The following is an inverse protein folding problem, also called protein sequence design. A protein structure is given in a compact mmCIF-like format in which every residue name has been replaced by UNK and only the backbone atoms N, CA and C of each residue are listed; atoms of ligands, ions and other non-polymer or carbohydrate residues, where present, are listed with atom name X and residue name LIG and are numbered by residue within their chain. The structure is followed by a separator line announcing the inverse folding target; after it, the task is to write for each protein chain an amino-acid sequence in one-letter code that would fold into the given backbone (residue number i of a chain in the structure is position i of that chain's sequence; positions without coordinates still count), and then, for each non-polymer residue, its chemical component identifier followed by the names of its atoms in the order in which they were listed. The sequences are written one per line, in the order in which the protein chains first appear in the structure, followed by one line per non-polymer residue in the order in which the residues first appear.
data_IF_813063545212
#
_entry.id   IF_813063545212
#
_cell.length_a   1.000
_cell.length_b   1.000
_cell.length_c   1.000
_cell.angle_alpha   90.00
_cell.angle_beta   90.00
_cell.angle_gamma   90.00
#
_symmetry.space_group_name_H-M   'P 1'
#
loop_
_entity.id
_entity.type
_entity.pdbx_description
1 polymer ?
#
# COMPACT_ATOMS: atom_id res chain seq x y z
N UNK A 1 8.66 -6.60 -3.90
CA UNK A 1 8.12 -6.29 -5.12
C UNK A 1 7.69 -4.97 -5.70
N UNK A 2 7.07 -4.97 -7.02
CA UNK A 2 6.62 -3.35 -6.85
C UNK A 2 4.87 -3.49 -6.39
N UNK A 3 4.57 -2.27 -6.05
CA UNK A 3 3.22 -1.77 -5.72
C UNK A 3 3.25 -0.93 -7.38
N UNK A 4 1.84 -1.12 -7.89
CA UNK A 4 1.68 0.02 -8.80
C UNK A 4 0.31 0.39 -8.48
N UNK A 5 -0.27 1.75 -8.51
CA UNK A 5 -1.75 2.30 -8.39
C UNK A 5 -1.56 2.75 -9.19
N UNK A 6 -2.92 2.85 -10.19
CA UNK A 6 -3.48 3.63 -11.12
C UNK A 6 -4.81 4.57 -10.71
N UNK A 7 -4.98 5.70 -10.79
CA UNK A 7 -5.94 6.45 -10.27
C UNK A 7 -6.33 7.42 -11.49
N UNK A 8 -7.47 7.45 -12.14
CA UNK A 8 -8.15 8.05 -13.09
C UNK A 8 -9.29 8.07 -12.88
N UNK A 9 -10.61 8.73 -13.22
CA UNK A 9 -11.72 9.28 -13.22
C UNK A 9 -13.04 8.00 -12.89
N UNK A 10 -12.20 6.91 -13.48
CA UNK A 10 -12.89 5.28 -13.44
C UNK A 10 -13.34 4.64 -12.64
N UNK A 11 -11.66 4.47 -12.04
CA UNK A 11 -11.12 3.67 -10.41
C UNK A 11 -10.01 4.20 -9.94
N UNK A 12 -9.86 3.89 -9.05
CA UNK A 12 -8.47 3.19 -8.53
C UNK A 12 -8.31 1.78 -8.60
N UNK A 13 -7.25 1.39 -9.15
CA UNK A 13 -6.59 0.18 -9.56
C UNK A 13 -5.00 -0.35 -8.99
N UNK A 14 -5.38 -1.08 -7.74
CA UNK A 14 -4.16 -1.71 -7.37
C UNK A 14 -3.28 -3.21 -7.86
N UNK A 15 -2.04 -3.03 -8.66
CA UNK A 15 -1.54 -4.63 -8.83
C UNK A 15 -0.24 -4.51 -7.85
N UNK A 16 0.21 -5.99 -7.25
CA UNK A 16 1.32 -6.32 -6.64
C UNK A 16 1.98 -7.19 -7.42
N UNK A 17 3.18 -7.07 -7.96
CA UNK A 17 4.13 -7.62 -8.74
C UNK A 17 5.28 -8.27 -7.82
N UNK A 18 5.96 -9.79 -7.55
CA UNK A 18 6.62 -10.23 -7.10
C UNK A 18 7.97 -10.15 -7.74
N UNK A 19 9.04 -9.97 -7.01
CA UNK A 19 10.27 -9.21 -7.36
C UNK A 19 10.72 -10.05 -8.72
N UNK A 20 10.62 -11.06 -8.77
CA UNK A 20 10.69 -11.92 -10.32
C UNK A 20 9.91 -11.44 -11.24
N UNK A 21 8.93 -10.93 -10.99
CA UNK A 21 7.79 -10.81 -12.36
C UNK A 21 7.11 -8.88 -12.57
N UNK A 22 8.34 -8.32 -12.36
CA UNK A 22 7.89 -6.94 -12.25
C UNK A 22 7.94 -6.89 -13.84
N UNK A 23 6.54 -6.33 -14.44
CA UNK A 23 6.90 -5.74 -15.47
C UNK A 23 7.62 -5.13 -16.17
N UNK A 24 8.14 -4.86 -17.56
CA UNK A 24 9.02 -4.15 -18.12
C UNK A 24 9.08 -2.66 -18.39
N UNK A 25 7.86 -2.03 -18.10
CA UNK A 25 7.72 -0.97 -18.21
C UNK A 25 7.52 -0.50 -16.72
N UNK A 26 7.39 -0.84 -15.82
CA UNK A 26 7.46 -0.77 -14.25
C UNK A 26 9.33 -0.74 -13.88
N UNK A 27 10.03 -1.06 -14.42
CA UNK A 27 11.34 -0.76 -14.29
C UNK A 27 12.08 0.23 -13.77
N UNK A 28 12.96 0.81 -13.16
CA UNK A 28 13.17 1.86 -12.40
C UNK A 28 13.68 2.72 -13.76
N UNK A 29 14.35 2.52 -14.95
CA UNK A 29 14.55 3.46 -16.12
C UNK A 29 13.54 3.80 -16.87
N UNK A 30 12.16 2.99 -17.05
CA UNK A 30 11.17 3.02 -17.91
C UNK A 30 10.35 4.19 -17.14
N UNK A 31 9.75 5.03 -18.38
CA UNK A 31 9.35 6.53 -17.87
C UNK A 31 7.60 6.92 -18.49
N UNK A 32 7.52 5.30 -19.41
CA UNK A 32 5.85 5.63 -19.07
C UNK A 32 5.47 3.88 -18.85
N UNK A 33 4.25 3.76 -18.15
CA UNK A 33 3.27 2.96 -18.00
C UNK A 33 2.24 2.51 -18.39
N UNK A 34 1.89 1.12 -18.82
CA UNK A 34 0.73 0.95 -19.77
C UNK A 34 -0.23 -0.20 -18.92
N UNK A 35 -0.80 0.51 -18.13
CA UNK A 35 -2.09 -0.93 -17.09
C UNK A 35 -2.66 -1.81 -17.59
N UNK A 36 -2.89 -1.60 -19.12
CA UNK A 36 -3.92 -2.31 -19.64
C UNK A 36 -3.03 -3.73 -20.28
N UNK A 37 -1.82 -3.90 -19.87
CA UNK A 37 -1.08 -5.11 -20.01
C UNK A 37 -0.57 -6.01 -19.12
N UNK A 38 -0.88 -5.46 -17.83
CA UNK A 38 -0.99 -5.71 -16.44
C UNK A 38 -1.78 -6.58 -15.97
N UNK A 39 -2.25 -7.79 -16.39
CA UNK A 39 -4.02 -8.49 -15.99
C UNK A 39 -4.87 -8.10 -14.88
N UNK A 40 -5.66 -8.93 -14.31
CA UNK A 40 -6.03 -8.48 -13.44
C UNK A 40 -5.30 -8.01 -12.43
N UNK A 41 -6.13 -6.63 -11.18
CA UNK A 41 -6.05 -5.79 -10.61
C UNK A 41 -5.68 -6.93 -9.15
N UNK A 42 -4.94 -6.56 -8.07
CA UNK A 42 -5.32 -7.39 -7.05
C UNK A 42 -6.49 -6.48 -5.89
N UNK A 43 -7.03 -5.69 -6.42
CA UNK A 43 -7.80 -4.77 -5.60
C UNK A 43 -8.03 -3.97 -7.10
N UNK A 44 -9.55 -3.22 -7.00
CA UNK A 44 -10.14 -2.53 -8.10
C UNK A 44 -11.11 -2.00 -7.25
N UNK A 45 -11.35 -0.54 -7.50
CA UNK A 45 -12.19 0.17 -6.68
C UNK A 45 -13.30 0.83 -8.03
N UNK A 46 -14.31 0.73 -8.33
CA UNK A 46 -14.29 1.23 -9.64
C UNK A 46 -15.37 2.38 -9.20
N UNK A 47 -15.50 3.59 -9.81
CA UNK A 47 -16.19 4.75 -9.23
C UNK A 47 -17.59 4.90 -10.12
N UNK A 48 -18.51 5.17 -9.10
CA UNK A 48 -19.71 5.65 -9.78
C UNK A 48 -20.77 6.95 -8.87
N UNK A 49 -21.39 7.33 -10.08
CA UNK A 49 -22.03 8.63 -9.75
C UNK A 49 -23.39 8.52 -9.22
N UNK A 50 -23.57 7.33 -8.46
CA UNK A 50 -24.58 7.48 -7.67
C UNK A 50 -24.21 6.72 -6.31
N UNK A 51 -22.94 5.82 -5.80
CA UNK A 51 -22.65 5.40 -4.72
C UNK A 51 -21.13 5.86 -4.27
N UNK A 52 -20.03 6.23 -5.23
CA UNK A 52 -18.57 6.68 -4.56
C UNK A 52 -18.60 7.49 -6.30
N UNK A 53 -18.39 8.96 -6.52
CA UNK A 53 -17.73 9.86 -7.18
C UNK A 53 -16.78 10.13 -6.84
N UNK A 54 -15.78 10.10 -8.36
CA UNK A 54 -14.44 10.04 -8.53
C UNK A 54 -14.20 11.54 -7.49
N UNK A 55 -14.75 12.26 -7.25
CA UNK A 55 -14.64 13.89 -6.96
C UNK A 55 -14.41 13.84 -5.68
N UNK A 56 -14.83 12.48 -4.93
CA UNK A 56 -14.18 12.18 -3.60
C UNK A 56 -12.39 12.14 -3.32
N UNK A 57 -12.05 11.70 -4.40
CA UNK A 57 -10.52 11.93 -4.40
C UNK A 57 -9.62 13.14 -5.16
N UNK A 58 -8.91 13.98 -4.66
CA UNK A 58 -8.27 14.70 -5.19
C UNK A 58 -7.07 15.43 -4.66
N UNK A 59 -6.00 15.44 -4.92
CA UNK A 59 -5.01 15.84 -4.98
C UNK A 59 -3.90 15.19 -3.78
N UNK A 60 -4.21 13.62 -3.86
CA UNK A 60 -3.54 12.59 -3.03
C UNK A 60 -1.94 13.04 -3.08
N UNK A 61 -1.57 12.81 -1.36
CA UNK A 61 -0.42 12.96 -1.39
C UNK A 61 0.11 11.33 -0.75
N UNK A 62 1.40 10.95 -1.34
CA UNK A 62 1.56 9.69 -0.89
C UNK A 62 2.46 10.06 0.26
N UNK A 63 2.04 8.89 1.11
CA UNK A 63 2.76 8.98 2.87
C UNK A 63 2.97 7.82 3.13
N UNK A 64 4.54 7.51 3.41
CA UNK A 64 4.95 5.83 4.25
C UNK A 64 5.03 6.40 5.44
N UNK A 65 4.48 5.86 6.65
CA UNK A 65 4.51 6.00 7.74
C UNK A 65 4.68 4.28 8.17
N UNK A 66 4.56 4.27 9.58
CA UNK A 66 5.25 3.60 10.49
C UNK A 66 4.74 3.10 11.87
N UNK A 67 3.72 3.29 12.77
CA UNK A 67 2.99 3.45 13.88
C UNK A 67 3.13 2.13 14.53
N UNK A 68 2.37 2.41 15.87
CA UNK A 68 2.33 1.25 16.66
C UNK A 68 1.14 1.54 17.80
N UNK A 69 0.65 0.26 17.10
CA UNK A 69 -0.91 -0.08 18.49
C UNK A 69 -2.15 0.98 17.73
N UNK A 70 -2.33 1.91 18.85
CA UNK A 70 -3.56 3.28 18.04
C UNK A 70 -4.57 2.19 17.89
N UNK A 71 -5.69 3.23 17.20
CA UNK A 71 -6.67 2.78 17.19
C UNK A 71 -7.32 1.16 16.76
N UNK A 72 -6.19 0.76 15.78
CA UNK A 72 -6.36 -0.40 15.04
C UNK A 72 -5.53 -1.38 15.41
N UNK A 73 -4.30 -1.33 15.18
CA UNK A 73 -3.56 -2.47 15.79
C UNK A 73 -3.98 -2.74 17.25
N UNK A 74 -3.70 -1.65 18.08
CA UNK A 74 -3.83 -1.81 19.65
C UNK A 74 -5.34 -2.70 20.04
N UNK A 75 -6.08 -2.31 18.83
CA UNK A 75 -7.76 -2.79 19.27
C UNK A 75 -7.70 -3.82 19.08
N UNK A 76 -7.03 -4.87 18.32
CA UNK A 76 -6.60 -5.94 17.40
C UNK A 76 -5.87 -7.04 18.09
N UNK A 77 -4.75 -6.37 19.03
CA UNK A 77 -3.97 -6.93 19.42
C UNK A 77 -3.98 -8.32 20.29
N UNK A 78 -4.58 -8.01 21.54
CA UNK A 78 -4.80 -9.07 22.28
C UNK A 78 -5.23 -10.78 21.17
N UNK A 79 -5.69 -10.35 20.64
CA UNK A 79 -6.40 -11.22 19.46
C UNK A 79 -5.33 -11.62 18.74
N UNK A 80 -5.00 -11.46 17.72
CA UNK A 80 -3.73 -11.56 16.60
C UNK A 80 -2.40 -11.56 17.16
N UNK A 81 -2.05 -11.35 18.46
CA UNK A 81 -1.20 -11.55 18.80
C UNK A 81 -0.72 -12.31 20.34
N UNK A 82 -1.84 -13.30 20.81
CA UNK A 82 -2.17 -13.99 22.02
C UNK A 82 -1.04 -13.91 22.53
N UNK A 83 -1.48 -13.77 24.02
CA UNK A 83 -0.15 -14.28 25.06
C UNK A 83 0.90 -13.03 25.19
N UNK A 84 0.89 -11.71 23.98
CA UNK A 84 2.32 -10.55 24.53
C UNK A 84 1.79 -9.46 25.13
N UNK A 85 0.11 -9.58 25.82
CA UNK A 85 0.10 -8.78 27.03
C UNK A 85 -0.65 -7.78 25.96
N UNK A 86 -1.09 -6.14 26.88
CA UNK A 86 -1.20 -5.44 25.66
C UNK A 86 -0.38 -4.85 24.94
N UNK A 87 -0.52 -4.14 24.02
CA UNK A 87 0.03 -3.56 22.77
C UNK A 87 1.19 -2.68 23.12
N UNK A 88 0.62 -1.37 23.50
CA UNK A 88 1.79 -0.37 24.43
C UNK A 88 2.68 -1.22 25.07
N UNK A 89 2.58 -1.99 26.10
CA UNK A 89 3.59 -2.38 27.37
C UNK A 89 4.32 -3.62 26.13
N UNK A 90 3.77 -4.13 25.25
CA UNK A 90 4.50 -5.14 24.30
C UNK A 90 5.64 -4.55 23.57
N UNK A 91 5.13 -3.52 22.98
CA UNK A 91 6.07 -2.61 22.12
C UNK A 91 7.02 -1.52 22.79
N UNK A 92 6.77 -1.28 23.81
CA UNK A 92 7.61 0.04 24.91
C UNK A 92 8.43 -1.25 25.38
N UNK A 93 8.50 -2.43 25.66
CA UNK A 93 9.46 -3.17 26.31
C UNK A 93 10.04 -4.44 25.47
N UNK A 94 9.77 -4.87 24.13
CA UNK A 94 10.76 -5.39 23.28
C UNK A 94 11.13 -4.80 22.33
N UNK A 95 11.95 -3.88 22.45
CA UNK A 95 12.29 -2.76 21.31
C UNK A 95 13.63 -4.23 20.22
N UNK A 96 13.53 -5.42 20.69
CA UNK A 96 14.78 -5.90 19.73
C UNK A 96 13.49 -6.68 18.92
N UNK A 97 12.25 -6.42 19.25
CA UNK A 97 11.06 -7.63 17.78
C UNK A 97 10.95 -6.57 16.62
N UNK A 98 11.24 -5.46 16.74
CA UNK A 98 10.90 -4.33 15.52
C UNK A 98 12.06 -4.14 14.96
N UNK A 99 13.21 -4.93 14.98
CA UNK A 99 14.77 -5.14 13.83
C UNK A 99 14.20 -5.02 12.66
N UNK A 100 12.86 -5.57 12.08
CA UNK A 100 12.53 -5.98 10.91
C UNK A 100 11.42 -4.83 10.42
N UNK A 101 11.13 -4.25 11.28
CA UNK A 101 10.33 -2.31 11.02
C UNK A 101 10.75 -1.32 10.22
N UNK A 102 10.73 -1.56 9.08
CA UNK A 102 11.63 -0.87 8.23
C UNK A 102 10.90 -0.98 7.17
N UNK A 103 11.04 0.55 5.92
CA UNK A 103 11.12 0.43 4.29
C UNK A 103 12.72 1.02 4.14
N UNK A 104 12.62 -0.36 2.83
CA UNK A 104 13.99 -0.35 2.24
C UNK A 104 13.18 -0.32 0.71
N UNK A 105 13.45 0.99 0.25
CA UNK A 105 12.73 1.84 -1.66
C UNK A 105 13.55 1.80 -1.88
N UNK A 106 13.63 1.12 -3.41
CA UNK A 106 14.29 0.94 -4.22
C UNK A 106 14.07 2.06 -5.01
N UNK A 107 12.73 2.50 -5.03
CA UNK A 107 12.77 3.90 -5.92
C UNK A 107 11.04 4.10 -5.68
N UNK A 108 10.12 5.62 -5.53
CA UNK A 108 8.89 5.83 -6.23
C UNK A 108 8.79 6.58 -7.15
N UNK A 109 7.74 6.44 -7.85
CA UNK A 109 7.97 7.07 -9.67
C UNK A 109 6.00 7.55 -9.52
N UNK A 110 5.81 8.67 -9.88
CA UNK A 110 4.84 9.03 -10.16
C UNK A 110 4.55 9.35 -11.55
N UNK A 111 3.97 8.39 -12.84
CA UNK A 111 4.10 8.48 -14.05
C UNK A 111 2.41 9.16 -14.18
N UNK A 112 2.37 9.81 -15.04
CA UNK A 112 1.02 10.23 -15.89
C UNK A 112 1.03 9.12 -17.36
N UNK A 113 0.04 8.81 -17.80
CA UNK A 113 -0.16 7.93 -18.86
C UNK A 113 -0.55 8.88 -19.96
#
# INVERSE_FOLDING_TARGET
GVYATEYNNTAISVWYFDKDNVPADLQEKSVEADPSKWGIPAAYYPFSSTYCPSSHFHDMQIIFDLTFCGDWAGSVFTTDCPGLGDCDSYVQNNPSAFTEAYWLINYLKIMSA
#
